data_IF_346578905221
#
_entry.id   IF_346578905221
#
_cell.length_a   1.000
_cell.length_b   1.000
_cell.length_c   1.000
_cell.angle_alpha   90.00
_cell.angle_beta   90.00
_cell.angle_gamma   90.00
#
_symmetry.space_group_name_H-M   'P 1'
#
loop_
_entity.id
_entity.type
_entity.pdbx_description
1 polymer ?
#
# COMPACT_ATOMS: atom_id res chain seq x y z
N UNK A 1 2.93 -38.23 -6.90
CA UNK A 1 2.88 -36.89 -7.47
C UNK A 1 4.26 -36.18 -7.42
N UNK A 2 5.21 -36.59 -7.90
CA UNK A 2 6.86 -35.72 -7.46
C UNK A 2 6.64 -34.77 -9.02
N UNK A 3 6.22 -33.82 -8.80
CA UNK A 3 6.56 -32.42 -9.56
C UNK A 3 8.15 -32.20 -9.96
N UNK A 4 9.07 -31.84 -10.65
CA UNK A 4 10.25 -31.56 -10.52
C UNK A 4 10.32 -30.09 -10.96
N UNK A 5 10.98 -29.29 -10.38
CA UNK A 5 10.94 -27.99 -10.76
C UNK A 5 11.17 -27.24 -12.22
N UNK A 6 11.41 -28.46 -13.05
CA UNK A 6 11.29 -28.17 -14.51
C UNK A 6 10.22 -28.51 -15.49
N UNK A 7 9.34 -28.38 -14.42
CA UNK A 7 8.60 -29.01 -15.18
C UNK A 7 7.14 -27.93 -14.93
N UNK A 8 7.67 -26.43 -14.07
CA UNK A 8 6.95 -25.69 -13.98
C UNK A 8 7.14 -24.46 -14.94
N UNK A 9 5.86 -24.46 -15.38
CA UNK A 9 5.75 -23.29 -16.95
C UNK A 9 5.09 -21.78 -16.13
N UNK A 10 6.22 -21.05 -15.95
CA UNK A 10 6.44 -19.56 -15.70
C UNK A 10 4.84 -19.04 -15.98
N UNK A 11 4.04 -18.28 -15.24
CA UNK A 11 3.12 -17.21 -15.87
C UNK A 11 3.20 -16.12 -14.95
N UNK A 12 2.59 -15.10 -15.80
CA UNK A 12 2.30 -13.77 -15.60
C UNK A 12 1.50 -13.53 -14.92
N UNK A 13 1.13 -12.78 -14.02
CA UNK A 13 -0.27 -12.31 -13.32
C UNK A 13 0.00 -10.77 -13.51
N UNK A 14 -1.03 -9.87 -14.17
CA UNK A 14 -1.71 -8.82 -14.19
C UNK A 14 -2.20 -8.16 -12.84
N UNK A 15 -2.15 -6.91 -12.74
CA UNK A 15 -2.65 -6.24 -11.65
C UNK A 15 -2.98 -4.82 -12.23
N UNK A 16 -3.95 -4.25 -11.86
CA UNK A 16 -3.77 -2.83 -12.06
C UNK A 16 -4.82 -1.81 -10.35
N UNK A 17 -4.33 -1.23 -9.54
CA UNK A 17 -4.96 -0.46 -8.48
C UNK A 17 -4.79 1.25 -9.05
N UNK A 18 -5.58 1.69 -8.25
CA UNK A 18 -6.36 2.95 -8.15
C UNK A 18 -6.53 3.19 -6.69
N UNK A 19 -5.55 4.19 -6.25
CA UNK A 19 -5.81 4.61 -4.37
C UNK A 19 -6.07 5.92 -4.52
N UNK A 20 -7.12 6.44 -3.47
CA UNK A 20 -7.20 7.87 -3.17
C UNK A 20 -6.87 8.02 -1.75
N UNK A 21 -6.03 8.90 -1.46
CA UNK A 21 -5.55 9.59 0.14
C UNK A 21 -6.70 10.72 0.75
N UNK A 22 -6.39 10.56 1.93
CA UNK A 22 -6.95 12.29 2.23
C UNK A 22 -5.76 12.18 3.23
N UNK A 23 -5.30 13.36 3.76
CA UNK A 23 -3.98 13.99 3.93
C UNK A 23 -4.65 14.75 5.36
N UNK A 24 -4.51 14.87 6.29
CA UNK A 24 -4.45 15.70 7.62
C UNK A 24 -2.71 16.00 7.59
N UNK A 25 -2.77 17.10 6.89
CA UNK A 25 -1.62 18.23 7.18
C UNK A 25 -0.88 18.77 8.41
N UNK A 26 -2.17 19.29 9.22
CA UNK A 26 -1.61 19.34 10.21
C UNK A 26 -1.19 18.13 11.49
N UNK A 27 -1.79 17.13 10.92
CA UNK A 27 -0.74 15.60 11.93
C UNK A 27 -0.22 14.97 11.55
N UNK A 28 0.18 14.81 9.96
CA UNK A 28 0.33 13.97 9.19
C UNK A 28 -0.35 12.77 9.00
N UNK A 29 -1.57 12.34 9.36
CA UNK A 29 -2.82 11.29 9.86
C UNK A 29 -2.86 11.25 7.93
N UNK A 30 -3.33 10.03 7.90
CA UNK A 30 -3.76 9.74 6.15
C UNK A 30 -4.90 8.69 6.33
N UNK A 31 -6.25 9.17 5.39
CA UNK A 31 -7.39 8.09 5.77
C UNK A 31 -6.76 7.89 3.83
N UNK A 32 -7.34 6.23 4.19
CA UNK A 32 -7.38 5.79 2.51
C UNK A 32 -9.02 5.89 2.09
N UNK A 33 -9.67 6.42 1.15
CA UNK A 33 -10.84 6.84 1.14
C UNK A 33 -11.43 5.85 0.08
N UNK A 34 -10.61 5.80 -1.08
CA UNK A 34 -11.09 4.56 -1.88
C UNK A 34 -9.99 3.81 -2.55
N UNK A 35 -10.10 2.43 -2.60
CA UNK A 35 -9.27 1.66 -3.39
C UNK A 35 -9.91 0.66 -4.00
N UNK A 36 -9.40 0.63 -5.34
CA UNK A 36 -10.03 -0.18 -7.10
C UNK A 36 -9.04 -1.52 -6.94
N UNK A 37 -9.41 -2.10 -7.14
CA UNK A 37 -8.32 -3.55 -7.86
C UNK A 37 -8.51 -4.22 -8.75
N UNK A 38 -8.17 -4.20 -9.97
CA UNK A 38 -8.28 -5.19 -10.49
C UNK A 38 -6.96 -6.39 -10.92
N UNK A 39 -7.35 -7.77 -10.87
CA UNK A 39 -6.14 -8.83 -10.62
C UNK A 39 -6.48 -9.64 -11.58
N UNK A 40 -5.66 -9.95 -12.10
CA UNK A 40 -6.04 -11.32 -13.26
C UNK A 40 -5.62 -12.86 -12.60
N UNK A 41 -6.58 -13.78 -12.37
CA UNK A 41 -6.46 -14.60 -11.24
C UNK A 41 -6.54 -15.67 -12.11
N UNK A 42 -6.70 -15.55 -13.36
CA UNK A 42 -7.02 -16.80 -14.54
C UNK A 42 -8.37 -17.12 -14.01
N UNK A 43 -9.19 -18.57 -14.21
CA UNK A 43 -9.83 -19.31 -13.50
C UNK A 43 -10.14 -19.62 -12.22
N UNK A 44 -10.15 -18.56 -11.17
CA UNK A 44 -10.43 -18.92 -9.80
C UNK A 44 -10.87 -19.89 -9.50
N UNK A 45 -10.13 -20.40 -8.65
CA UNK A 45 -10.44 -21.96 -7.87
C UNK A 45 -11.84 -21.38 -6.46
N UNK A 46 -10.88 -20.27 -5.95
CA UNK A 46 -12.38 -20.19 -4.67
C UNK A 46 -12.56 -18.42 -4.91
N UNK A 47 -13.14 -17.88 -5.21
CA UNK A 47 -13.31 -16.50 -5.46
C UNK A 47 -13.32 -15.90 -4.34
N UNK A 48 -13.81 -16.44 -2.91
CA UNK A 48 -14.01 -15.55 -1.54
C UNK A 48 -12.49 -15.87 -0.87
N UNK A 49 -11.63 -16.70 -1.24
CA UNK A 49 -10.35 -16.86 -0.92
C UNK A 49 -9.87 -16.42 -1.68
N UNK A 50 -9.26 -16.17 -3.48
CA UNK A 50 -8.72 -15.11 -3.43
C UNK A 50 -8.76 -13.85 -3.44
N UNK A 51 -10.54 -13.25 -3.20
CA UNK A 51 -10.61 -12.25 -2.39
C UNK A 51 -9.59 -11.36 -0.93
N UNK A 52 -9.64 -12.95 -0.10
CA UNK A 52 -9.17 -12.81 1.12
C UNK A 52 -7.72 -12.55 0.76
N UNK A 53 -7.18 -13.34 0.05
CA UNK A 53 -5.51 -13.25 -0.05
C UNK A 53 -5.15 -11.92 -0.79
N UNK A 54 -6.05 -11.22 -1.68
CA UNK A 54 -5.54 -9.79 -2.68
C UNK A 54 -5.85 -8.71 -1.50
N UNK A 55 -7.18 -8.93 -0.67
CA UNK A 55 -7.12 -8.13 0.63
C UNK A 55 -6.17 -7.84 1.68
N UNK A 56 -5.65 -9.49 2.11
CA UNK A 56 -4.73 -9.41 3.01
C UNK A 56 -3.13 -9.05 2.26
N UNK A 57 -2.40 -9.39 1.30
CA UNK A 57 -1.67 -8.77 0.85
C UNK A 57 -1.15 -7.33 0.33
N UNK A 58 -2.56 -6.82 0.13
CA UNK A 58 -2.51 -5.26 -0.23
C UNK A 58 -2.34 -4.34 0.98
N UNK A 59 -3.32 -5.03 2.17
CA UNK A 59 -3.20 -4.35 3.99
C UNK A 59 -2.03 -4.57 4.15
N UNK A 60 -1.05 -5.46 4.33
CA UNK A 60 0.05 -5.63 4.72
C UNK A 60 1.30 -4.70 3.48
N UNK A 61 1.22 -4.81 2.71
CA UNK A 61 1.80 -3.24 1.59
C UNK A 61 1.44 -2.06 1.98
N UNK A 62 0.73 -1.82 3.14
CA UNK A 62 -0.16 -0.59 3.81
C UNK A 62 0.69 -0.27 4.64
N UNK A 63 0.94 -1.35 5.59
CA UNK A 63 1.53 -1.54 7.05
C UNK A 63 3.20 -0.93 6.29
N UNK A 64 3.91 -1.98 5.55
CA UNK A 64 4.84 -1.46 4.44
C UNK A 64 5.54 -0.40 4.41
N UNK A 65 4.46 0.25 3.86
CA UNK A 65 4.47 1.84 3.22
C UNK A 65 3.78 2.71 4.14
N UNK A 66 3.19 3.22 5.09
CA UNK A 66 2.85 3.74 5.90
C UNK A 66 2.95 3.83 7.72
N UNK A 67 2.84 2.22 8.55
CA UNK A 67 3.04 2.47 9.38
C UNK A 67 3.82 1.26 10.36
N UNK A 68 4.63 0.78 9.33
CA UNK A 68 5.31 -0.71 9.93
C UNK A 68 7.30 -0.35 10.14
N UNK A 69 7.34 0.87 10.66
CA UNK A 69 8.54 1.16 10.60
C UNK A 69 9.82 0.27 11.95
N UNK A 70 10.82 0.04 11.14
CA UNK A 70 11.84 -0.22 11.34
C UNK A 70 12.90 0.25 12.52
N UNK A 71 13.05 0.64 13.56
CA UNK A 71 13.62 1.36 14.41
C UNK A 71 14.59 0.83 14.84
N UNK A 72 16.23 0.74 14.71
CA UNK A 72 17.13 0.26 14.68
C UNK A 72 18.27 1.61 15.94
N UNK A 73 18.60 1.22 17.35
CA UNK A 73 19.71 2.05 18.20
C UNK A 73 20.85 2.68 17.52
N UNK A 74 21.36 3.30 16.77
CA UNK A 74 22.24 3.93 16.07
C UNK A 74 23.48 3.74 16.98
N UNK A 75 23.85 3.05 18.53
CA UNK A 75 24.99 3.02 19.02
C UNK A 75 25.08 1.41 18.94
N UNK A 76 24.75 0.45 19.19
CA UNK A 76 25.01 -1.20 19.20
C UNK A 76 23.91 -1.66 18.08
N UNK A 77 22.95 -1.09 16.89
CA UNK A 77 22.29 -1.60 16.60
C UNK A 77 20.98 -2.40 16.17
N UNK A 78 20.60 -2.51 18.20
CA UNK A 78 19.96 -3.38 18.35
C UNK A 78 18.18 -2.81 17.95
N UNK A 79 17.23 -3.43 17.48
CA UNK A 79 16.14 -3.26 17.11
C UNK A 79 15.13 -3.15 17.98
N UNK A 80 14.64 -1.28 18.45
CA UNK A 80 14.13 -1.17 19.14
C UNK A 80 12.03 -1.42 19.02
N UNK A 81 11.81 -1.35 17.72
CA UNK A 81 10.69 -2.06 17.61
C UNK A 81 10.26 -3.26 17.47
N UNK A 82 10.90 -3.89 18.51
CA UNK A 82 10.73 -5.42 18.67
C UNK A 82 9.49 -6.18 19.49
N UNK A 83 8.06 -5.12 19.61
CA UNK A 83 6.83 -5.11 20.16
C UNK A 83 5.86 -4.65 19.76
N UNK A 84 4.78 -5.15 19.47
CA UNK A 84 3.27 -4.69 19.37
C UNK A 84 3.00 -3.24 20.10
N UNK A 85 3.65 -2.81 20.97
CA UNK A 85 3.40 -1.48 21.50
C UNK A 85 4.32 -0.54 20.64
N UNK A 86 5.26 -0.91 20.31
CA UNK A 86 6.29 0.05 19.16
C UNK A 86 6.46 -0.70 17.86
N UNK A 87 6.17 -1.40 17.33
CA UNK A 87 5.66 -1.90 16.12
C UNK A 87 4.22 -1.88 15.85
N UNK A 88 3.67 -1.02 14.75
CA UNK A 88 1.92 -1.11 14.33
C UNK A 88 1.91 -1.74 12.99
N UNK A 89 1.15 -2.88 13.04
CA UNK A 89 0.95 -2.88 12.00
C UNK A 89 -0.38 -2.62 11.62
N UNK A 90 -1.04 -2.61 10.26
CA UNK A 90 -2.68 -1.83 10.29
C UNK A 90 -3.48 -2.77 11.07
N UNK A 91 -4.63 -1.68 11.69
CA UNK A 91 -5.51 -2.06 12.14
C UNK A 91 -6.72 -1.98 11.34
N UNK A 92 -8.31 -2.22 11.98
CA UNK A 92 -9.32 -1.74 10.91
C UNK A 92 -9.45 -0.79 10.78
N UNK A 93 -8.72 0.21 11.30
CA UNK A 93 -9.06 2.05 10.92
C UNK A 93 -8.13 2.44 9.64
N UNK A 94 -7.40 1.37 9.17
CA UNK A 94 -6.01 1.61 8.27
C UNK A 94 -6.65 1.24 7.44
N UNK A 95 -7.53 0.26 7.13
CA UNK A 95 -8.33 -0.27 5.96
C UNK A 95 -8.92 0.88 5.02
N UNK A 96 -8.94 0.51 3.58
CA UNK A 96 -9.42 1.25 2.79
C UNK A 96 -10.90 1.65 3.05
N UNK A 97 -12.04 2.52 3.15
CA UNK A 97 -13.56 3.08 3.54
C UNK A 97 -14.12 2.14 2.35
N UNK A 98 -13.97 2.73 1.60
CA UNK A 98 -14.29 1.82 -0.10
C UNK A 98 -13.31 0.98 -0.34
N UNK A 99 -12.69 -0.32 -0.37
CA UNK A 99 -12.40 -1.34 -0.96
C UNK A 99 -13.15 -2.31 -1.85
N UNK A 100 -12.65 -2.20 -2.89
CA UNK A 100 -12.98 -3.19 -4.42
C UNK A 100 -12.04 -3.73 -5.08
N UNK A 101 -12.54 -5.42 -4.96
CA UNK A 101 -12.11 -5.96 -5.46
C UNK A 101 -12.41 -6.60 -6.75
N UNK A 102 -11.91 -6.81 -8.05
CA UNK A 102 -12.71 -6.83 -9.32
C UNK A 102 -11.37 -8.10 -10.03
N UNK A 103 -12.21 -9.26 -10.56
CA UNK A 103 -11.01 -10.35 -11.38
C UNK A 103 -11.30 -9.78 -13.23
N UNK A 104 -9.71 -9.85 -13.62
CA UNK A 104 -9.80 -9.93 -14.82
C UNK A 104 -10.56 -11.09 -15.83
N UNK A 105 -11.74 -10.80 -16.58
CA UNK A 105 -12.49 -11.78 -17.01
C UNK A 105 -11.65 -11.81 -18.43
N UNK A 106 -12.07 -13.68 -18.37
CA UNK A 106 -11.74 -14.14 -19.79
C UNK A 106 -10.03 -14.25 -19.64
N UNK A 107 -9.26 -13.90 -18.93
CA UNK A 107 -8.09 -14.43 -18.36
C UNK A 107 -8.29 -16.02 -18.24
N UNK A 108 -7.32 -16.80 -19.07
CA UNK A 108 -7.34 -18.40 -18.94
C UNK A 108 -5.77 -19.10 -18.66
N UNK A 109 -5.01 -19.70 -17.93
CA UNK A 109 -3.99 -19.48 -17.58
C UNK A 109 -3.91 -20.91 -17.60
N UNK A 110 -3.66 -21.70 -19.21
CA UNK A 110 -3.04 -23.14 -20.11
C UNK A 110 -2.16 -23.90 -19.00
N UNK A 111 -1.57 -23.26 -17.96
CA UNK A 111 -0.25 -24.06 -17.46
C UNK A 111 -0.83 -23.88 -15.79
N UNK A 112 -1.86 -23.52 -15.51
CA UNK A 112 -2.07 -23.46 -13.93
C UNK A 112 -2.91 -24.94 -13.61
N UNK A 113 -3.27 -25.13 -12.35
CA UNK A 113 -3.94 -25.99 -12.19
C UNK A 113 -5.28 -25.55 -12.27
N UNK A 114 -6.50 -26.13 -12.73
CA UNK A 114 -7.81 -25.69 -13.53
C UNK A 114 -7.66 -24.71 -13.83
N UNK A 115 -6.76 -24.34 -14.36
CA UNK A 115 -6.25 -22.54 -15.18
C UNK A 115 -6.37 -21.78 -14.30
N UNK A 116 -6.04 -21.62 -12.91
CA UNK A 116 -5.93 -20.60 -12.03
C UNK A 116 -4.44 -20.42 -12.17
N UNK A 117 -4.32 -18.87 -11.43
CA UNK A 117 -3.28 -18.28 -11.05
C UNK A 117 -3.04 -17.79 -9.71
N UNK A 118 -1.95 -18.00 -9.03
CA UNK A 118 -1.77 -17.27 -7.60
C UNK A 118 -1.99 -16.20 -7.47
N UNK A 119 -2.91 -15.50 -6.29
CA UNK A 119 -3.43 -14.07 -6.04
C UNK A 119 -2.62 -13.76 -4.63
N UNK A 120 -1.54 -14.44 -3.81
CA UNK A 120 -0.97 -14.18 -2.94
C UNK A 120 0.18 -12.94 -2.50
N UNK A 121 0.61 -13.22 -3.59
CA UNK A 121 2.10 -11.84 -3.47
C UNK A 121 1.84 -10.58 -4.42
N UNK A 122 0.86 -10.39 -5.07
CA UNK A 122 0.46 -9.50 -6.45
C UNK A 122 0.29 -8.63 -5.91
N UNK A 123 -0.92 -8.46 -5.41
CA UNK A 123 -1.45 -7.47 -4.58
C UNK A 123 -0.36 -6.43 -3.43
N UNK A 124 0.44 -6.75 -3.01
CA UNK A 124 1.39 -6.40 -2.29
C UNK A 124 2.09 -5.30 -2.94
N UNK A 125 2.41 -5.38 -4.22
CA UNK A 125 3.10 -4.71 -5.36
C UNK A 125 2.53 -3.61 -5.27
N UNK A 126 0.67 -3.75 -5.85
CA UNK A 126 -0.03 -3.13 -6.16
C UNK A 126 -0.26 -1.44 -5.20
N UNK A 127 -0.18 -1.77 -3.71
CA UNK A 127 -0.10 -0.94 -2.67
C UNK A 127 0.59 0.68 -2.79
N UNK A 128 1.69 -0.16 -3.82
CA UNK A 128 2.71 1.33 -4.29
C UNK A 128 1.56 2.81 -5.10
N UNK A 129 0.81 2.64 -5.31
CA UNK A 129 -0.37 3.33 -5.40
C UNK A 129 -0.64 4.19 -4.67
N UNK A 130 -0.65 3.88 -3.37
CA UNK A 130 -0.82 4.91 -2.10
C UNK A 130 0.49 5.81 -2.31
N UNK A 131 1.89 5.35 -2.11
CA UNK A 131 2.53 6.22 -2.34
C UNK A 131 2.95 7.52 -3.56
N UNK A 132 1.97 6.70 -4.58
CA UNK A 132 2.09 8.14 -5.35
C UNK A 132 0.71 9.11 -4.96
N UNK A 133 -0.45 8.50 -4.58
CA UNK A 133 -1.73 8.99 -4.36
C UNK A 133 -1.29 10.01 -2.99
N UNK A 134 -0.19 9.93 -1.99
CA UNK A 134 0.24 10.98 -0.98
C UNK A 134 1.02 11.91 -1.13
N UNK A 135 1.88 11.55 -2.12
CA UNK A 135 2.89 12.22 -3.37
C UNK A 135 2.10 13.44 -3.56
N UNK A 136 1.38 12.56 -4.41
CA UNK A 136 0.05 13.83 -5.00
C UNK A 136 -0.87 14.86 -4.28
N UNK A 137 -0.84 14.73 -3.40
CA UNK A 137 -1.66 14.94 -1.76
C UNK A 137 -0.73 16.52 -0.83
N UNK A 138 0.13 15.42 -0.77
CA UNK A 138 1.97 16.12 -0.17
C UNK A 138 1.72 17.60 -1.50
N UNK A 139 2.11 17.23 -2.59
CA UNK A 139 2.20 18.34 -3.84
C UNK A 139 1.13 19.60 -3.72
N UNK A 140 -0.19 19.48 -3.57
CA UNK A 140 -1.21 19.80 -3.61
C UNK A 140 -0.85 20.74 -2.26
N UNK A 141 -0.41 20.24 -1.16
CA UNK A 141 -0.67 21.08 -0.31
C UNK A 141 0.47 21.89 0.54
N UNK A 142 1.68 21.39 -0.76
CA UNK A 142 2.99 22.47 -0.95
C UNK A 142 2.62 23.67 -1.49
N UNK A 143 2.01 23.59 -2.60
CA UNK A 143 1.53 24.26 -3.55
C UNK A 143 0.71 25.40 -2.63
N UNK A 144 -0.22 25.00 -2.04
CA UNK A 144 -1.45 25.47 -1.43
C UNK A 144 -0.42 26.62 -0.09
N UNK A 145 0.45 26.06 0.56
CA UNK A 145 1.21 26.47 0.98
C UNK A 145 2.63 27.68 0.57
N UNK A 146 1.93 28.42 -1.01
CA UNK A 146 2.95 29.06 -1.83
C UNK A 146 4.29 28.71 -1.90
N UNK A 147 4.61 26.99 -1.58
CA UNK A 147 6.24 26.55 -2.10
C UNK A 147 6.51 26.37 -3.51
N UNK A 148 7.59 26.22 -3.32
CA UNK A 148 8.49 26.21 -5.31
C UNK A 148 8.05 24.22 -5.50
N UNK A 149 7.30 24.45 -6.78
CA UNK A 149 7.36 22.71 -7.01
C UNK A 149 8.41 22.04 -6.69
N UNK A 150 8.66 21.03 -6.20
CA UNK A 150 9.91 20.51 -5.60
C UNK A 150 9.45 19.05 -5.59
N UNK A 151 10.15 17.97 -6.03
CA UNK A 151 9.96 16.30 -5.95
C UNK A 151 10.21 15.76 -4.50
N UNK A 152 8.86 15.83 -3.64
CA UNK A 152 8.78 15.16 -2.18
C UNK A 152 9.09 13.79 -2.20
N UNK A 153 10.25 13.39 -1.60
CA UNK A 153 10.56 11.73 -1.24
C UNK A 153 9.89 11.61 -0.89
N UNK A 154 9.17 10.22 -0.49
CA UNK A 154 8.92 9.79 0.21
C UNK A 154 9.72 8.04 0.09
N UNK A 155 9.36 7.79 1.27
CA UNK A 155 10.30 6.20 1.11
C UNK A 155 9.66 5.50 2.13
N UNK A 156 9.68 4.27 2.60
CA UNK A 156 9.31 2.98 3.10
C UNK A 156 9.84 2.90 4.39
N UNK A 157 8.89 3.18 5.72
CA UNK A 157 7.40 4.04 5.53
C UNK A 157 7.66 5.34 5.56
N UNK A 158 6.55 5.77 4.98
CA UNK A 158 6.25 6.98 4.94
C UNK A 158 5.07 7.55 6.25
N UNK A 159 5.76 7.32 7.30
CA UNK A 159 4.94 7.52 8.71
C UNK A 159 4.17 8.93 9.06
N UNK A 160 3.02 9.25 9.74
CA UNK A 160 2.87 10.19 10.10
C UNK A 160 3.59 11.93 10.26
N UNK A 161 4.57 11.60 10.98
CA UNK A 161 5.77 12.36 11.81
C UNK A 161 6.92 12.86 10.02
N UNK A 162 7.15 12.12 9.53
CA UNK A 162 7.81 11.99 8.05
C UNK A 162 6.63 12.70 7.13
N UNK A 163 5.30 12.50 7.42
CA UNK A 163 4.35 13.45 6.27
C UNK A 163 4.37 14.64 6.87
N UNK A 164 3.74 14.87 8.16
CA UNK A 164 3.70 16.15 8.85
C UNK A 164 4.93 16.68 8.27
N UNK A 165 6.13 16.48 8.18
CA UNK A 165 7.58 17.14 7.99
C UNK A 165 7.84 17.39 6.41
N UNK A 166 7.42 16.81 5.56
CA UNK A 166 6.73 16.99 4.40
C UNK A 166 5.58 17.91 3.54
N UNK A 167 5.11 17.75 4.28
CA UNK A 167 3.82 19.08 4.08
C UNK A 167 4.06 20.38 3.87
N UNK A 168 4.93 20.93 4.72
CA UNK A 168 5.69 22.27 4.09
C UNK A 168 4.52 23.47 4.37
N UNK A 169 3.49 22.80 5.44
CA UNK A 169 2.73 24.17 6.13
C UNK A 169 3.14 24.70 7.46
N UNK A 170 3.12 26.09 7.32
CA UNK A 170 3.22 26.63 8.49
C UNK A 170 2.25 26.92 9.66
N UNK A 171 2.36 26.77 11.00
CA UNK A 171 1.57 27.20 11.69
C UNK A 171 1.33 28.47 11.61
N UNK A 172 1.48 29.38 11.09
CA UNK A 172 1.39 30.79 10.81
C UNK A 172 0.00 31.04 9.37
N UNK A 173 -0.12 30.15 8.78
CA UNK A 173 -1.20 29.66 7.81
C UNK A 173 -2.21 29.10 8.58
N UNK A 174 -2.27 28.60 9.85
CA UNK A 174 -3.81 28.57 10.44
C UNK A 174 -3.98 29.05 11.87
N UNK A 175 -3.89 30.24 12.07
CA UNK A 175 -4.03 31.23 12.80
C UNK A 175 -5.12 31.99 12.21
N UNK A 176 -6.26 31.73 13.27
CA UNK A 176 -7.53 32.53 12.96
C UNK A 176 -7.36 33.93 13.45
N UNK A 177 -8.13 34.80 12.34
CA UNK A 177 -7.60 36.53 12.47
C UNK A 177 -8.21 36.51 13.75
#
# INVERSE_FOLDING_TARGET
YLFKASDLVPYIIWGLSCSEVEVDVLTGNVQLRRVDILEDVGESLSPGIDVGQIEGSFVMGLGYYLTEALVFDPKDGALLTNRTWTYKPPGAKDIPVDFRIRFLQGSSNQTGVLRSKATGEPAMNMTISIIFALRHALMAARKDAGLVREWVALGAPSTPDQILALAGNSIEQFKLC
#
